data_IF_260912787646
#
_entry.id   IF_260912787646
#
_cell.length_a   1.000
_cell.length_b   1.000
_cell.length_c   1.000
_cell.angle_alpha   90.00
_cell.angle_beta   90.00
_cell.angle_gamma   90.00
#
_symmetry.space_group_name_H-M   'P 1'
#
loop_
_entity.id
_entity.type
_entity.pdbx_description
1 polymer ?
#
# COMPACT_ATOMS: atom_id res chain seq x y z
N UNK A 1 -21.06 -15.95 -18.29
CA UNK A 1 -21.14 -15.10 -17.04
C UNK A 1 -20.31 -15.17 -16.27
N UNK A 2 -19.66 -13.95 -15.72
CA UNK A 2 -18.84 -13.51 -14.56
C UNK A 2 -19.01 -14.45 -13.24
N UNK A 3 -17.81 -14.38 -12.83
CA UNK A 3 -17.92 -15.40 -11.24
C UNK A 3 -18.08 -14.53 -10.33
N UNK A 4 -19.77 -14.91 -9.45
CA UNK A 4 -20.52 -13.83 -8.34
C UNK A 4 -18.98 -13.80 -7.43
N UNK A 5 -18.48 -14.94 -7.17
CA UNK A 5 -17.34 -14.88 -6.00
C UNK A 5 -15.85 -13.65 -6.38
N UNK A 6 -15.81 -13.71 -7.86
CA UNK A 6 -14.57 -12.45 -8.16
C UNK A 6 -14.98 -11.47 -8.23
N UNK A 7 -16.22 -11.02 -8.54
CA UNK A 7 -16.70 -9.74 -8.08
C UNK A 7 -16.88 -9.68 -6.90
N UNK A 8 -17.34 -10.37 -6.21
CA UNK A 8 -17.81 -9.73 -4.89
C UNK A 8 -16.11 -9.39 -4.09
N UNK A 9 -15.23 -9.95 -4.68
CA UNK A 9 -13.55 -10.04 -3.53
C UNK A 9 -13.39 -8.53 -4.45
N UNK A 10 -13.64 -8.26 -5.35
CA UNK A 10 -13.38 -7.18 -6.08
C UNK A 10 -13.39 -6.10 -5.36
N UNK A 11 -14.97 -5.84 -5.23
CA UNK A 11 -15.59 -4.97 -4.56
C UNK A 11 -15.17 -4.95 -3.16
N UNK A 12 -14.86 -6.01 -2.22
CA UNK A 12 -13.84 -6.31 -1.06
C UNK A 12 -13.02 -5.08 -1.26
N UNK A 13 -12.07 -5.56 -1.99
CA UNK A 13 -10.55 -5.08 -2.00
C UNK A 13 -10.51 -3.46 -2.31
N UNK A 14 -11.74 -3.27 -3.40
CA UNK A 14 -12.11 -1.48 -3.41
C UNK A 14 -12.30 -1.25 -2.33
N UNK A 15 -13.17 -1.39 -1.62
CA UNK A 15 -13.68 -0.84 -0.09
C UNK A 15 -12.14 -0.75 1.00
N UNK A 16 -11.50 -1.94 1.20
CA UNK A 16 -10.70 -1.50 1.75
C UNK A 16 -9.25 -0.58 1.48
N UNK A 17 -9.05 -0.71 0.39
CA UNK A 17 -8.10 0.66 -0.15
C UNK A 17 -9.02 1.61 0.07
N UNK A 18 -10.23 1.86 -0.04
CA UNK A 18 -10.96 2.78 0.35
C UNK A 18 -10.58 3.40 2.15
N UNK A 19 -10.83 2.48 2.38
CA UNK A 19 -10.74 2.33 3.89
C UNK A 19 -9.59 2.82 4.39
N UNK A 20 -8.17 2.04 3.75
CA UNK A 20 -7.06 3.21 4.01
C UNK A 20 -6.88 4.45 3.86
N UNK A 21 -7.86 4.97 2.51
CA UNK A 21 -7.29 6.19 2.22
C UNK A 21 -8.10 7.21 2.95
N UNK A 22 -8.93 6.54 3.34
CA UNK A 22 -9.97 7.68 4.33
C UNK A 22 -9.36 7.46 5.96
N UNK A 23 -8.41 6.73 6.45
CA UNK A 23 -7.86 6.39 7.50
C UNK A 23 -6.78 7.73 7.74
N UNK A 24 -6.17 8.13 6.46
CA UNK A 24 -5.41 9.34 7.05
C UNK A 24 -4.00 9.43 6.37
N UNK A 25 -3.43 10.15 6.33
CA UNK A 25 -2.18 10.40 5.39
C UNK A 25 -1.46 8.89 5.53
N UNK A 26 -1.00 9.35 3.98
CA UNK A 26 -0.10 7.86 3.52
C UNK A 26 1.07 8.25 2.88
N UNK A 27 2.13 8.19 3.28
CA UNK A 27 3.77 8.06 3.01
C UNK A 27 3.80 7.51 1.26
N UNK A 28 4.42 9.29 0.35
CA UNK A 28 5.14 8.93 -0.37
C UNK A 28 5.77 7.96 -0.96
N UNK A 29 5.85 7.29 -2.53
CA UNK A 29 7.03 6.33 -2.45
C UNK A 29 7.89 6.63 -1.99
N UNK A 30 9.04 5.59 -2.27
CA UNK A 30 10.60 5.73 -1.52
C UNK A 30 11.10 6.74 -0.89
N UNK A 31 9.79 6.84 0.40
CA UNK A 31 9.77 7.33 2.03
C UNK A 31 10.39 5.77 2.88
N UNK A 32 11.13 6.14 3.43
CA UNK A 32 11.47 4.73 4.51
C UNK A 32 12.03 5.78 5.84
N UNK A 33 11.97 5.27 7.14
CA UNK A 33 12.97 5.82 8.59
C UNK A 33 13.77 5.10 8.19
N UNK A 34 14.95 5.79 8.68
CA UNK A 34 16.56 5.56 8.68
C UNK A 34 17.07 5.75 10.40
N UNK A 35 17.90 4.51 11.15
CA UNK A 35 18.27 5.37 12.02
C UNK A 35 19.52 5.97 12.17
N UNK A 36 19.88 6.90 12.67
CA UNK A 36 20.77 8.07 12.87
C UNK A 36 21.61 8.04 14.48
N UNK A 37 22.27 7.58 14.39
CA UNK A 37 23.41 6.85 15.89
C UNK A 37 23.48 8.43 16.21
N UNK A 38 23.76 9.15 17.35
CA UNK A 38 23.78 9.98 18.19
C UNK A 38 25.20 9.69 19.45
N UNK A 39 25.79 9.57 19.66
CA UNK A 39 26.67 9.03 20.73
C UNK A 39 26.14 7.24 21.35
N UNK A 40 25.30 7.74 22.49
CA UNK A 40 24.42 6.62 23.17
C UNK A 40 23.34 6.62 22.63
N UNK A 41 22.94 7.41 21.83
CA UNK A 41 21.19 7.67 21.55
C UNK A 41 20.86 6.97 20.26
N UNK A 42 19.91 6.53 19.94
CA UNK A 42 19.66 5.96 18.31
C UNK A 42 18.06 7.25 18.19
N UNK A 43 18.13 7.75 17.06
CA UNK A 43 17.36 8.74 16.79
C UNK A 43 17.09 8.46 15.41
N UNK A 44 15.89 8.77 14.97
CA UNK A 44 15.41 8.69 12.99
C UNK A 44 14.70 9.84 12.42
N UNK A 45 14.99 9.08 11.59
CA UNK A 45 15.03 10.73 10.14
C UNK A 45 14.25 9.78 9.30
N UNK A 46 13.57 10.64 7.98
CA UNK A 46 13.21 10.33 7.12
C UNK A 46 14.51 10.19 6.08
N UNK A 47 13.98 9.52 5.21
CA UNK A 47 15.19 8.96 4.26
C UNK A 47 14.57 9.25 2.67
N UNK A 48 14.50 9.38 1.98
CA UNK A 48 13.69 9.29 0.43
C UNK A 48 14.67 9.86 -0.79
N UNK A 49 14.20 9.58 -1.72
CA UNK A 49 14.86 10.01 -3.35
C UNK A 49 14.64 11.40 -3.11
N UNK A 50 13.42 11.73 -3.07
CA UNK A 50 12.62 13.28 -3.05
C UNK A 50 13.28 14.05 -2.08
N UNK A 51 13.64 15.16 -2.52
CA UNK A 51 14.82 16.01 -1.73
C UNK A 51 13.43 16.70 -0.83
N UNK A 52 11.96 16.77 -0.61
CA UNK A 52 11.44 17.36 -0.17
C UNK A 52 11.07 16.72 1.83
N UNK A 53 11.00 14.93 1.52
CA UNK A 53 11.09 14.34 2.59
C UNK A 53 12.52 13.81 3.40
N UNK A 54 13.70 14.07 2.14
CA UNK A 54 14.95 13.82 2.77
C UNK A 54 15.28 14.67 3.86
N UNK A 55 16.15 13.48 5.20
CA UNK A 55 16.47 14.03 6.06
C UNK A 55 15.73 15.36 7.14
N UNK A 56 14.55 15.00 7.31
CA UNK A 56 13.45 15.10 7.85
C UNK A 56 13.78 14.62 9.25
N UNK A 57 13.86 14.85 10.66
CA UNK A 57 14.31 14.56 11.81
C UNK A 57 12.87 13.90 12.72
N UNK A 58 12.90 12.72 12.77
CA UNK A 58 11.96 12.15 13.47
C UNK A 58 11.93 11.88 15.16
N UNK A 59 13.28 12.10 15.53
CA UNK A 59 13.57 11.99 17.21
C UNK A 59 13.93 10.55 17.56
N UNK A 60 13.13 10.06 18.49
CA UNK A 60 13.69 8.97 18.97
C UNK A 60 12.17 7.86 18.83
N UNK A 61 12.59 6.43 18.88
CA UNK A 61 11.26 5.87 18.52
C UNK A 61 10.04 6.06 19.49
N UNK A 62 9.06 5.43 19.16
CA UNK A 62 8.02 5.81 19.50
C UNK A 62 7.33 7.19 19.91
N UNK A 63 8.01 8.55 19.42
CA UNK A 63 7.80 9.68 19.44
C UNK A 63 6.84 10.19 19.06
N UNK A 64 5.88 11.11 18.80
CA UNK A 64 4.63 11.00 17.99
C UNK A 64 5.04 11.37 16.11
N UNK A 65 6.05 12.02 15.93
CA UNK A 65 6.73 12.03 14.63
C UNK A 65 6.59 10.70 14.15
N UNK A 66 7.36 9.78 14.96
CA UNK A 66 7.74 8.75 14.48
C UNK A 66 6.76 7.37 14.41
N UNK A 67 5.56 7.67 15.69
CA UNK A 67 4.36 6.88 15.55
C UNK A 67 3.85 7.43 14.27
N UNK A 68 3.52 8.65 13.68
CA UNK A 68 2.79 9.30 12.44
C UNK A 68 2.83 8.41 10.99
N UNK A 69 4.96 8.96 11.23
CA UNK A 69 5.55 8.75 9.95
C UNK A 69 5.19 7.26 9.79
N UNK A 70 5.70 6.45 10.99
CA UNK A 70 5.59 4.83 10.60
C UNK A 70 4.14 4.20 10.03
N UNK A 71 2.97 4.93 10.82
CA UNK A 71 2.07 4.61 10.53
C UNK A 71 1.35 4.63 8.88
N UNK A 72 2.28 6.24 8.51
CA UNK A 72 2.28 6.39 6.54
C UNK A 72 2.31 5.60 5.88
N UNK A 73 3.58 4.99 6.47
CA UNK A 73 4.44 4.12 5.65
C UNK A 73 3.88 2.81 6.13
N UNK A 74 3.46 1.92 7.08
CA UNK A 74 2.81 1.00 6.57
C UNK A 74 0.95 1.09 6.10
N UNK A 75 0.34 2.31 5.99
CA UNK A 75 -0.37 2.58 5.01
C UNK A 75 -0.42 2.74 3.66
N UNK A 76 0.77 3.23 3.58
CA UNK A 76 1.07 2.90 2.04
C UNK A 76 1.39 1.33 1.51
N UNK A 77 2.43 0.73 2.29
CA UNK A 77 2.84 -0.55 2.56
C UNK A 77 1.67 -1.28 1.89
N UNK A 78 0.13 -1.37 2.79
CA UNK A 78 -1.17 -2.30 3.01
C UNK A 78 -1.75 -2.26 1.80
N UNK A 79 -1.37 -0.62 1.44
CA UNK A 79 -2.37 -0.28 0.06
C UNK A 79 -1.55 -0.61 -1.15
N UNK A 80 -0.17 -0.91 -1.19
CA UNK A 80 0.58 -1.62 -2.60
C UNK A 80 0.34 -3.18 -2.68
N UNK A 81 -0.25 -3.38 -1.43
CA UNK A 81 -0.24 -4.92 -1.20
C UNK A 81 -1.51 -4.87 -2.20
N UNK A 82 -2.99 -4.49 -1.39
CA UNK A 82 -4.46 -4.52 -1.53
C UNK A 82 -4.32 -4.28 -3.27
N UNK A 83 -3.47 -3.25 -3.89
CA UNK A 83 -3.73 -2.99 -5.34
C UNK A 83 -2.77 -3.70 -6.11
N UNK A 84 -2.16 -4.47 -5.57
CA UNK A 84 -1.40 -5.67 -6.46
C UNK A 84 -2.43 -6.95 -6.13
N UNK A 85 -3.14 -7.17 -5.24
CA UNK A 85 -4.31 -8.35 -5.17
C UNK A 85 -5.07 -8.04 -6.09
N UNK A 86 -5.56 -6.76 -6.30
CA UNK A 86 -6.34 -6.23 -7.29
C UNK A 86 -6.31 -6.61 -8.52
N UNK A 87 -5.01 -5.64 -8.60
CA UNK A 87 -4.63 -5.69 -10.28
C UNK A 87 -4.38 -7.79 -10.70
N UNK A 88 -4.04 -8.74 -9.75
CA UNK A 88 -4.36 -9.40 -9.68
C UNK A 88 -5.70 -10.65 -10.28
N UNK A 89 -6.47 -10.14 -9.56
CA UNK A 89 -7.89 -10.62 -9.51
C UNK A 89 -8.55 -10.29 -10.91
N UNK A 90 -8.45 -8.67 -10.91
CA UNK A 90 -8.61 -8.01 -12.20
C UNK A 90 -8.22 -9.32 -13.83
N UNK A 91 -6.60 -9.67 -13.81
CA UNK A 91 -6.17 -10.42 -14.50
C UNK A 91 -6.93 -12.16 -14.76
N UNK A 92 -7.55 -12.05 -13.61
CA UNK A 92 -8.20 -13.80 -13.36
C UNK A 92 -9.53 -13.41 -14.51
N UNK A 93 -10.11 -12.63 -13.68
CA UNK A 93 -11.72 -12.18 -14.50
C UNK A 93 -11.70 -11.88 -15.95
N UNK A 94 -10.36 -11.16 -16.16
CA UNK A 94 -10.60 -10.79 -17.49
C UNK A 94 -10.10 -12.29 -18.47
N UNK A 95 -9.11 -12.95 -17.96
CA UNK A 95 -8.77 -14.74 -18.75
C UNK A 95 -10.61 -15.24 -18.39
N UNK A 96 -10.96 -15.27 -17.85
CA UNK A 96 -12.47 -16.17 -17.61
C UNK A 96 -13.32 -15.46 -18.53
N UNK A 97 -13.37 -14.45 -19.18
CA UNK A 97 -14.05 -13.52 -20.05
C UNK A 97 -14.00 -13.90 -21.29
N UNK A 98 -12.45 -14.06 -21.33
CA UNK A 98 -11.93 -14.86 -22.95
C UNK A 98 -12.06 -16.43 -22.88
N UNK A 99 -11.57 -17.26 -21.87
CA UNK A 99 -12.27 -18.47 -22.03
C UNK A 99 -13.66 -18.75 -22.25
N UNK A 100 -14.82 -18.20 -22.14
CA UNK A 100 -16.33 -18.12 -22.06
C UNK A 100 -16.77 -17.63 -23.50
N UNK A 101 -16.11 -17.39 -24.33
CA UNK A 101 -16.25 -16.77 -25.28
C UNK A 101 -15.50 -17.87 -26.53
N UNK A 102 -14.77 -18.95 -26.19
CA UNK A 102 -13.86 -19.54 -27.34
C UNK A 102 -14.56 -20.93 -27.54
N UNK A 103 -15.60 -21.16 -26.78
CA UNK A 103 -16.68 -22.43 -27.02
C UNK A 103 -17.24 -22.10 -27.81
N UNK A 104 -17.12 -23.09 -29.13
CA UNK A 104 -18.05 -23.09 -30.21
C UNK A 104 -18.83 -24.01 -29.91
N UNK A 105 -19.71 -23.70 -29.91
CA UNK A 105 -21.41 -24.65 -30.03
C UNK A 105 -20.97 -25.67 -31.51
N UNK A 106 -21.30 -26.96 -31.21
CA UNK A 106 -20.93 -28.35 -32.41
C UNK A 106 -22.45 -27.73 -32.54
#
# INVERSE_FOLDING_TARGET
MGSPHLEAERARLLQLIHGIRRSGSIAPINVWISPVPKGKYLYYKLSSKNPEYKNQHLGKAGSEKYRDWRSRIQRREVLTELEQQLSMLQALIDRQAVADIEIPEE
#
